data_IF_809588772205
#
_entry.id   IF_809588772205
#
_cell.length_a   1.000
_cell.length_b   1.000
_cell.length_c   1.000
_cell.angle_alpha   90.00
_cell.angle_beta   90.00
_cell.angle_gamma   90.00
#
_symmetry.space_group_name_H-M   'P 1'
#
loop_
_entity.id
_entity.type
_entity.pdbx_description
1 polymer ?
#
# COMPACT_ATOMS: atom_id res chain seq x y z
N UNK A 1 -14.10 1.43 -13.16
CA UNK A 1 -14.28 1.30 -14.79
C UNK A 1 -13.32 1.25 -15.52
N UNK A 2 -12.63 0.94 -16.42
CA UNK A 2 -11.54 0.96 -17.33
C UNK A 2 -11.90 2.42 -18.26
N UNK A 3 -9.84 2.67 -18.92
CA UNK A 3 -10.66 4.00 -19.82
C UNK A 3 -11.70 3.33 -21.23
N UNK A 4 -12.80 4.53 -21.30
CA UNK A 4 -13.37 3.61 -22.13
C UNK A 4 -13.13 3.20 -23.93
N UNK A 5 -11.97 3.01 -24.47
CA UNK A 5 -11.20 2.63 -25.59
C UNK A 5 -10.88 0.97 -24.87
N UNK A 6 -11.02 0.27 -26.15
CA UNK A 6 -10.42 -1.63 -26.32
C UNK A 6 -9.02 -1.07 -25.93
N UNK A 7 -8.33 -2.20 -25.09
CA UNK A 7 -7.19 -2.15 -24.90
C UNK A 7 -6.78 -3.19 -25.97
N UNK A 8 -5.23 -2.01 -26.48
CA UNK A 8 -4.60 -2.68 -27.55
C UNK A 8 -3.46 -3.65 -27.40
N UNK A 9 -3.31 -3.98 -25.80
CA UNK A 9 -2.02 -4.47 -25.31
C UNK A 9 -2.70 -6.40 -25.40
N UNK A 10 -1.76 -7.29 -26.70
CA UNK A 10 -2.43 -8.53 -26.39
C UNK A 10 -2.50 -9.77 -25.21
N UNK A 11 -2.47 -9.04 -23.99
CA UNK A 11 -1.92 -9.46 -23.00
C UNK A 11 -3.20 -9.14 -21.41
N UNK A 12 -3.64 -8.05 -22.24
CA UNK A 12 -5.06 -7.93 -21.02
C UNK A 12 -5.98 -8.31 -21.12
N UNK A 13 -6.09 -8.10 -19.59
CA UNK A 13 -6.98 -8.94 -18.83
C UNK A 13 -8.18 -8.18 -18.08
N UNK A 14 -9.34 -8.59 -18.58
CA UNK A 14 -10.28 -7.94 -17.69
C UNK A 14 -10.25 -8.21 -15.83
N UNK A 15 -10.38 -7.39 -15.67
CA UNK A 15 -10.18 -7.47 -13.81
C UNK A 15 -11.55 -7.53 -13.00
N UNK A 16 -11.82 -8.11 -12.05
CA UNK A 16 -12.73 -8.27 -11.46
C UNK A 16 -12.58 -9.00 -10.37
N UNK A 17 -14.06 -9.14 -9.26
CA UNK A 17 -14.13 -10.23 -8.25
C UNK A 17 -15.30 -10.73 -8.36
N UNK A 18 -14.93 -11.92 -7.69
CA UNK A 18 -16.11 -12.78 -7.30
C UNK A 18 -16.78 -12.90 -5.94
N UNK A 19 -17.59 -12.67 -5.25
CA UNK A 19 -18.69 -13.13 -4.23
C UNK A 19 -19.08 -14.43 -4.33
N UNK A 20 -18.67 -15.38 -3.66
CA UNK A 20 -19.37 -16.98 -3.70
C UNK A 20 -20.31 -17.18 -3.01
N UNK A 21 -20.11 -16.47 -1.88
CA UNK A 21 -21.49 -16.16 -0.70
C UNK A 21 -22.73 -16.23 -0.89
N UNK A 22 -23.14 -15.69 -2.31
CA UNK A 22 -24.46 -15.01 -3.47
C UNK A 22 -24.61 -17.03 -3.96
N UNK A 23 -23.86 -17.79 -4.48
CA UNK A 23 -23.66 -18.68 -5.07
C UNK A 23 -23.96 -19.79 -4.11
N UNK A 24 -25.29 -20.93 -4.94
CA UNK A 24 -26.07 -22.00 -4.15
C UNK A 24 -24.51 -23.01 -3.70
N UNK A 25 -24.17 -23.78 -2.73
CA UNK A 25 -23.07 -24.72 -2.56
C UNK A 25 -23.30 -26.27 -3.41
N UNK A 26 -24.29 -25.95 -4.21
CA UNK A 26 -24.73 -26.65 -5.24
C UNK A 26 -24.09 -26.67 -6.70
N UNK A 27 -23.46 -25.60 -6.85
CA UNK A 27 -23.14 -24.93 -7.54
C UNK A 27 -21.63 -25.11 -8.05
N UNK A 28 -20.90 -25.67 -8.96
CA UNK A 28 -19.88 -25.63 -9.45
C UNK A 28 -18.45 -25.10 -10.10
N UNK A 29 -19.70 -24.12 -11.10
CA UNK A 29 -19.38 -23.29 -11.92
C UNK A 29 -20.33 -21.73 -11.64
N UNK A 30 -19.30 -20.40 -11.63
CA UNK A 30 -20.03 -19.60 -11.97
C UNK A 30 -19.81 -18.75 -13.09
N UNK A 31 -20.85 -18.37 -14.18
CA UNK A 31 -20.13 -17.88 -15.39
C UNK A 31 -21.13 -16.02 -14.93
N UNK A 32 -20.11 -15.59 -15.55
CA UNK A 32 -20.46 -13.88 -14.92
C UNK A 32 -20.24 -13.68 -16.55
N UNK A 33 -21.38 -12.56 -16.90
CA UNK A 33 -20.96 -11.19 -17.94
C UNK A 33 -20.36 -10.22 -17.43
N UNK A 34 -18.75 -10.13 -18.11
CA UNK A 34 -17.86 -8.74 -17.83
C UNK A 34 -18.65 -7.53 -18.14
N UNK A 35 -18.51 -6.32 -17.28
CA UNK A 35 -19.31 -4.89 -17.62
C UNK A 35 -17.95 -4.48 -18.59
N UNK A 36 -17.94 -3.70 -19.65
CA UNK A 36 -16.88 -3.09 -20.07
C UNK A 36 -15.61 -3.77 -20.85
N UNK A 37 -16.20 -4.63 -20.55
CA UNK A 37 -14.67 -5.97 -21.41
C UNK A 37 -14.54 -5.60 -22.91
N UNK A 38 -14.80 -4.50 -23.94
CA UNK A 38 -14.35 -4.48 -25.03
C UNK A 38 -12.98 -4.16 -25.42
N UNK A 39 -12.75 -5.78 -26.26
CA UNK A 39 -11.40 -5.93 -26.67
C UNK A 39 -10.47 -6.35 -25.26
N UNK A 40 -11.19 -7.12 -24.63
CA UNK A 40 -10.84 -7.92 -23.94
C UNK A 40 -10.66 -9.78 -24.14
N UNK A 41 -9.55 -10.75 -24.00
CA UNK A 41 -10.12 -12.04 -24.51
C UNK A 41 -9.78 -12.59 -23.34
N UNK A 42 -9.25 -12.63 -22.28
CA UNK A 42 -9.04 -12.97 -21.04
C UNK A 42 -9.76 -12.14 -19.77
N UNK A 43 -9.99 -12.44 -18.68
CA UNK A 43 -10.22 -12.07 -17.74
C UNK A 43 -9.13 -12.85 -16.23
N UNK A 44 -8.75 -11.90 -15.54
CA UNK A 44 -8.48 -12.52 -13.59
C UNK A 44 -9.65 -11.59 -13.27
N UNK A 45 -9.91 -12.93 -12.09
CA UNK A 45 -10.83 -12.86 -11.33
C UNK A 45 -10.53 -12.93 -9.88
N UNK A 46 -10.46 -12.37 -8.84
CA UNK A 46 -10.60 -12.86 -7.46
C UNK A 46 -11.45 -13.66 -6.91
N UNK A 47 -11.26 -14.48 -6.36
CA UNK A 47 -12.38 -15.06 -5.92
C UNK A 47 -12.75 -15.00 -4.30
N UNK A 48 -14.10 -14.34 -3.70
CA UNK A 48 -13.91 -14.29 -1.90
C UNK A 48 -15.18 -15.35 -1.35
N UNK A 49 -14.81 -15.49 -0.48
CA UNK A 49 -15.73 -16.52 0.31
C UNK A 49 -15.74 -16.10 1.92
N UNK A 50 -16.71 -15.91 2.61
CA UNK A 50 -16.70 -14.92 3.73
C UNK A 50 -16.41 -13.50 4.24
N UNK A 51 -16.43 -12.88 3.09
CA UNK A 51 -15.53 -11.87 2.87
C UNK A 51 -13.72 -11.94 3.15
N UNK A 52 -13.57 -13.41 2.65
CA UNK A 52 -12.24 -13.68 2.57
C UNK A 52 -11.54 -14.03 1.29
N UNK A 53 -10.26 -13.71 0.58
CA UNK A 53 -9.77 -14.07 -0.71
C UNK A 53 -9.43 -15.31 -0.42
N UNK A 54 -9.70 -16.61 -1.67
CA UNK A 54 -9.79 -17.64 -1.99
C UNK A 54 -8.29 -18.03 -2.54
N UNK A 55 -8.66 -17.42 -4.38
CA UNK A 55 -7.79 -17.47 -5.31
C UNK A 55 -8.02 -16.50 -6.21
N UNK A 56 -7.19 -16.15 -6.97
CA UNK A 56 -6.83 -15.60 -8.33
C UNK A 56 -7.64 -17.20 -9.68
N UNK A 57 -8.30 -16.45 -10.27
CA UNK A 57 -8.20 -17.30 -11.44
C UNK A 57 -8.53 -16.25 -12.72
N UNK A 58 -7.47 -16.98 -13.61
CA UNK A 58 -7.55 -15.99 -14.74
C UNK A 58 -8.08 -17.46 -16.31
N UNK A 59 -8.78 -16.75 -16.82
CA UNK A 59 -9.94 -17.35 -17.92
C UNK A 59 -10.35 -16.66 -19.28
N UNK A 60 -10.35 -17.48 -19.83
CA UNK A 60 -10.70 -16.94 -21.34
C UNK A 60 -12.38 -16.71 -21.59
N UNK A 61 -12.44 -15.00 -22.04
CA UNK A 61 -14.05 -14.40 -22.49
C UNK A 61 -14.24 -15.37 -23.77
N UNK A 62 -15.33 -16.28 -24.00
CA UNK A 62 -16.18 -16.98 -24.64
C UNK A 62 -17.42 -16.50 -24.65
N UNK A 63 -17.85 -16.09 -26.35
CA UNK A 63 -19.18 -15.58 -26.04
C UNK A 63 -19.53 -14.39 -25.64
N UNK A 64 -18.95 -13.51 -24.79
CA UNK A 64 -18.72 -12.22 -23.58
C UNK A 64 -18.95 -13.02 -22.80
N UNK A 65 -18.80 -14.11 -22.34
CA UNK A 65 -18.80 -14.48 -20.84
C UNK A 65 -17.86 -15.02 -20.05
N UNK A 66 -17.56 -14.98 -18.74
CA UNK A 66 -16.42 -15.89 -18.27
C UNK A 66 -16.87 -16.84 -17.87
N UNK A 67 -16.23 -18.34 -17.83
CA UNK A 67 -17.04 -18.96 -16.60
C UNK A 67 -15.80 -19.73 -16.00
N UNK A 68 -15.94 -19.85 -14.33
CA UNK A 68 -14.59 -20.02 -13.52
C UNK A 68 -15.14 -21.31 -12.55
N UNK A 69 -14.54 -22.21 -12.32
CA UNK A 69 -14.43 -23.13 -11.29
C UNK A 69 -15.14 -22.37 -9.45
N UNK A 70 -15.97 -23.31 -9.25
CA UNK A 70 -16.07 -23.10 -8.14
C UNK A 70 -14.90 -23.76 -6.82
N UNK A 71 -13.97 -23.17 -6.14
CA UNK A 71 -13.16 -24.11 -5.31
C UNK A 71 -13.69 -24.18 -4.17
N UNK A 72 -12.98 -24.90 -3.14
CA UNK A 72 -13.48 -25.19 -1.69
C UNK A 72 -13.84 -23.84 -0.82
N UNK A 73 -15.18 -23.77 -0.18
CA UNK A 73 -15.42 -22.44 -0.30
C UNK A 73 -14.41 -22.14 1.56
N UNK A 74 -14.32 -21.11 1.66
CA UNK A 74 -13.79 -21.01 3.10
C UNK A 74 -15.26 -21.04 4.20
N UNK A 75 -14.96 -21.35 5.56
CA UNK A 75 -15.90 -21.57 6.14
C UNK A 75 -16.17 -19.66 6.93
N UNK A 76 -17.45 -19.49 7.09
CA UNK A 76 -17.71 -18.05 7.74
C UNK A 76 -16.65 -17.67 8.72
N UNK A 77 -15.80 -16.50 9.01
CA UNK A 77 -15.07 -16.25 10.21
C UNK A 77 -16.52 -15.60 11.43
N UNK A 78 -15.98 -16.23 12.29
CA UNK A 78 -16.27 -15.47 13.73
C UNK A 78 -16.59 -13.86 13.36
N UNK A 79 -17.93 -13.74 13.99
CA UNK A 79 -18.48 -11.88 14.09
C UNK A 79 -16.69 -10.87 14.43
N UNK A 80 -16.61 -10.60 13.73
CA UNK A 80 -15.76 -9.55 14.24
C UNK A 80 -16.54 -8.37 14.97
N UNK A 81 -15.32 -7.54 16.04
CA UNK A 81 -15.84 -6.11 16.53
C UNK A 81 -15.74 -5.19 15.30
N UNK A 82 -16.56 -4.12 15.37
CA UNK A 82 -16.40 -3.45 13.97
C UNK A 82 -15.79 -1.89 15.19
N UNK A 83 -14.91 -1.91 15.61
CA UNK A 83 -14.59 -0.45 15.98
C UNK A 83 -14.56 0.69 15.01
N UNK A 84 -14.57 1.98 15.90
CA UNK A 84 -14.57 2.92 14.98
C UNK A 84 -13.01 3.30 14.20
N UNK A 85 -13.16 3.28 13.07
CA UNK A 85 -12.39 3.92 12.16
C UNK A 85 -11.84 5.23 11.48
N UNK A 86 -10.68 6.13 11.58
CA UNK A 86 -10.16 7.21 10.54
C UNK A 86 -9.65 6.57 9.05
N UNK A 87 -10.00 6.74 8.20
CA UNK A 87 -9.58 6.80 7.17
C UNK A 87 -8.87 8.14 7.10
N UNK A 88 -7.22 7.98 6.42
CA UNK A 88 -6.48 8.77 5.95
C UNK A 88 -6.12 8.66 4.55
N UNK A 89 -6.86 9.95 3.70
CA UNK A 89 -6.79 9.72 2.76
C UNK A 89 -5.82 10.69 1.79
N UNK A 90 -4.30 10.93 1.03
CA UNK A 90 -3.57 11.83 0.76
C UNK A 90 -3.13 12.11 -0.35
N UNK A 91 -3.47 13.26 -0.96
CA UNK A 91 -3.16 13.52 -1.94
C UNK A 91 -2.60 14.93 -2.39
N UNK A 92 -2.36 15.32 -3.80
CA UNK A 92 -1.52 16.39 -4.04
C UNK A 92 -1.83 16.41 -5.60
N UNK A 93 -2.87 17.84 -6.22
CA UNK A 93 -3.04 18.11 -7.38
C UNK A 93 -3.91 17.23 -8.59
N UNK A 94 -4.72 16.21 -7.83
CA UNK A 94 -4.90 15.17 -8.54
C UNK A 94 -6.47 14.84 -8.08
N UNK A 95 -7.36 15.65 -8.70
CA UNK A 95 -8.86 15.88 -8.24
C UNK A 95 -9.52 14.60 -8.79
N UNK A 96 -9.52 14.26 -10.05
CA UNK A 96 -9.85 13.13 -10.32
C UNK A 96 -9.29 11.62 -10.28
N UNK A 97 -8.50 11.55 -9.32
CA UNK A 97 -8.23 10.01 -8.64
C UNK A 97 -8.57 10.51 -7.16
N UNK A 98 -8.62 11.26 -6.90
CA UNK A 98 -9.34 11.62 -5.47
C UNK A 98 -11.25 11.42 -5.47
N UNK A 99 -11.96 11.47 -6.66
CA UNK A 99 -13.10 11.67 -6.96
C UNK A 99 -13.45 10.66 -6.86
N UNK A 100 -12.57 9.17 -7.65
CA UNK A 100 -12.70 8.11 -7.52
C UNK A 100 -12.56 7.43 -6.50
N UNK A 101 -11.48 7.70 -5.65
CA UNK A 101 -10.90 7.03 -4.48
C UNK A 101 -12.17 7.14 -3.48
N UNK A 102 -12.56 8.55 -3.60
CA UNK A 102 -13.76 8.42 -2.53
C UNK A 102 -14.80 8.10 -2.75
N UNK A 103 -15.61 8.55 -4.22
CA UNK A 103 -16.65 7.45 -4.59
C UNK A 103 -16.46 6.07 -3.94
N UNK A 104 -15.36 5.09 -3.90
CA UNK A 104 -15.18 3.86 -3.09
C UNK A 104 -15.47 4.00 -1.98
N UNK A 105 -15.08 4.80 -1.35
CA UNK A 105 -14.84 4.91 0.23
C UNK A 105 -16.26 5.20 0.66
N UNK A 106 -16.93 6.14 0.45
CA UNK A 106 -18.57 6.42 0.47
C UNK A 106 -19.38 5.24 0.23
N UNK A 107 -19.10 4.59 -0.67
CA UNK A 107 -19.76 2.32 -0.69
C UNK A 107 -19.46 1.54 0.26
N UNK A 108 -18.60 1.89 1.39
CA UNK A 108 -18.03 0.78 2.22
C UNK A 108 -18.68 0.84 3.07
N UNK A 109 -19.15 -0.64 3.63
CA UNK A 109 -19.88 -1.17 4.76
C UNK A 109 -19.84 -1.63 5.25
N UNK A 110 -19.53 -0.42 6.44
CA UNK A 110 -19.00 -0.05 7.53
C UNK A 110 -19.66 1.18 8.42
N UNK A 111 -20.60 0.83 9.39
CA UNK A 111 -21.32 1.83 10.56
C UNK A 111 -20.33 3.06 10.74
N UNK A 112 -19.14 2.51 11.37
CA UNK A 112 -18.35 3.64 12.46
C UNK A 112 -17.17 4.73 11.42
N UNK A 113 -16.83 5.32 10.93
CA UNK A 113 -15.80 5.97 10.29
C UNK A 113 -15.94 7.26 9.89
N UNK A 114 -14.60 8.15 9.81
CA UNK A 114 -14.62 8.96 9.82
C UNK A 114 -13.22 9.10 8.54
N UNK A 115 -13.30 10.28 7.07
CA UNK A 115 -12.63 10.77 6.02
C UNK A 115 -11.89 11.86 6.46
N UNK A 116 -10.60 11.35 6.61
CA UNK A 116 -9.26 13.09 6.86
C UNK A 116 -8.56 12.78 5.39
N UNK A 117 -9.36 14.21 4.54
CA UNK A 117 -8.41 13.90 2.85
C UNK A 117 -7.51 15.09 3.40
N UNK A 118 -6.23 14.43 3.45
CA UNK A 118 -4.85 15.64 3.85
C UNK A 118 -4.81 15.97 2.08
N UNK A 119 -4.90 17.35 1.87
CA UNK A 119 -4.98 18.31 1.07
C UNK A 119 -2.90 18.64 1.07
N UNK A 120 -2.52 17.64 0.58
CA UNK A 120 -0.70 18.07 0.79
C UNK A 120 -0.26 19.22 -0.20
N UNK A 121 0.08 20.43 0.31
CA UNK A 121 0.39 21.50 -0.96
C UNK A 121 -0.12 21.81 -2.12
N UNK A 122 -1.37 22.07 -2.22
CA UNK A 122 -2.01 22.34 -3.33
C UNK A 122 -1.79 23.61 -4.31
N UNK A 123 -1.72 23.39 -5.17
CA UNK A 123 -1.52 24.50 -6.20
C UNK A 123 -2.37 25.33 -6.31
N UNK A 124 -3.47 24.56 -6.34
CA UNK A 124 -5.08 24.72 -6.58
C UNK A 124 -6.34 24.43 -5.47
N UNK A 125 -7.45 25.24 -5.62
CA UNK A 125 -8.53 24.80 -4.77
C UNK A 125 -9.35 23.57 -5.22
N UNK A 126 -8.90 22.84 -6.52
CA UNK A 126 -9.65 21.62 -6.98
C UNK A 126 -10.13 21.03 -5.63
N UNK A 127 -8.65 20.19 -5.43
CA UNK A 127 -8.90 18.88 -3.97
C UNK A 127 -10.04 19.36 -3.43
N UNK A 128 -10.36 20.85 -2.77
CA UNK A 128 -11.36 21.47 -2.28
C UNK A 128 -12.85 20.98 -2.58
N UNK A 129 -12.48 21.81 -4.29
CA UNK A 129 -13.88 21.09 -4.80
C UNK A 129 -14.26 19.94 -4.89
N UNK A 130 -13.23 18.50 -4.84
CA UNK A 130 -13.71 17.35 -4.83
C UNK A 130 -14.54 17.25 -3.42
N UNK A 131 -14.06 17.61 -2.49
CA UNK A 131 -14.17 17.04 -1.21
C UNK A 131 -15.86 17.73 -0.54
N UNK A 132 -15.79 19.07 -1.15
CA UNK A 132 -16.77 19.97 -1.15
C UNK A 132 -17.98 19.54 -2.15
N UNK A 133 -18.17 18.43 -3.30
CA UNK A 133 -19.12 17.97 -3.83
C UNK A 133 -19.39 16.47 -3.51
N UNK A 134 -18.92 15.91 -2.70
CA UNK A 134 -19.30 14.38 -2.28
C UNK A 134 -20.16 14.68 -1.33
N UNK A 135 -20.40 15.89 -0.51
CA UNK A 135 -21.87 15.94 0.26
C UNK A 135 -21.87 14.86 1.47
N UNK A 136 -21.10 14.67 2.38
CA UNK A 136 -20.95 13.46 3.08
C UNK A 136 -20.05 13.81 4.26
N UNK A 137 -20.60 14.11 5.59
CA UNK A 137 -20.76 14.73 6.65
C UNK A 137 -19.29 13.66 6.82
N UNK A 138 -19.11 12.32 6.81
CA UNK A 138 -18.12 11.78 7.18
C UNK A 138 -16.82 12.06 6.59
N UNK A 139 -16.78 12.77 5.87
CA UNK A 139 -15.71 13.48 5.06
C UNK A 139 -15.11 14.58 5.29
N UNK A 140 -13.95 15.24 5.74
CA UNK A 140 -13.23 16.32 5.60
C UNK A 140 -11.95 16.70 5.11
N UNK A 141 -11.77 17.92 4.90
CA UNK A 141 -10.32 18.27 4.21
C UNK A 141 -9.44 18.60 5.38
N UNK A 142 -8.52 18.85 5.27
CA UNK A 142 -7.15 19.09 6.38
C UNK A 142 -5.99 19.56 5.01
N UNK A 143 -5.61 20.89 5.72
CA UNK A 143 -4.61 21.26 4.51
C UNK A 143 -3.26 21.07 5.23
N UNK A 144 -2.49 20.01 4.84
CA UNK A 144 -0.95 20.19 5.14
C UNK A 144 0.01 21.24 3.95
N UNK A 145 0.60 22.72 4.48
CA UNK A 145 1.34 23.17 3.53
C UNK A 145 2.70 22.78 3.10
N UNK A 146 3.18 21.80 3.56
CA UNK A 146 4.76 21.03 3.30
C UNK A 146 4.52 20.38 2.61
N UNK A 147 5.00 20.19 1.46
CA UNK A 147 5.08 19.20 0.31
C UNK A 147 5.97 17.96 0.86
N UNK A 148 5.52 17.07 0.86
CA UNK A 148 5.88 15.31 1.01
C UNK A 148 4.74 14.35 1.72
N UNK A 149 4.69 13.15 1.45
CA UNK A 149 3.66 12.11 1.53
C UNK A 149 4.08 12.28 3.00
N UNK A 150 5.10 11.76 4.07
CA UNK A 150 5.13 11.90 5.36
C UNK A 150 4.37 12.89 5.89
N UNK A 151 4.85 14.28 5.52
CA UNK A 151 4.18 15.01 6.05
C UNK A 151 2.28 15.24 6.47
N UNK A 152 2.03 14.50 5.04
CA UNK A 152 0.85 14.66 4.45
C UNK A 152 0.20 13.56 5.79
N UNK A 153 0.52 12.46 6.17
CA UNK A 153 0.04 11.08 6.90
C UNK A 153 0.32 11.48 8.39
N UNK A 154 1.31 12.36 8.77
CA UNK A 154 1.59 12.80 9.94
C UNK A 154 0.64 13.68 10.31
N UNK A 155 -0.12 14.91 9.27
CA UNK A 155 -1.24 15.76 9.70
C UNK A 155 -2.68 15.15 9.44
N UNK A 156 -2.50 14.03 8.58
CA UNK A 156 -3.66 12.92 8.91
C UNK A 156 -4.10 12.44 10.12
N UNK A 157 -2.93 11.53 10.66
CA UNK A 157 -2.49 10.67 11.50
C UNK A 157 -3.42 11.68 13.34
N UNK A 158 -2.36 13.20 13.03
CA UNK A 158 -2.65 13.68 14.59
C UNK A 158 -4.05 14.32 14.30
N UNK A 159 -4.88 14.57 12.55
CA UNK A 159 -6.08 14.98 12.75
C UNK A 159 -7.07 14.17 13.12
N UNK A 160 -6.69 12.51 12.95
CA UNK A 160 -7.58 11.45 13.12
C UNK A 160 -8.10 11.06 14.66
N UNK A 161 -9.65 10.94 14.79
CA UNK A 161 -10.43 11.44 16.03
C UNK A 161 -10.86 9.56 16.50
N UNK A 162 -10.52 8.46 15.77
CA UNK A 162 -10.28 7.49 16.40
C UNK A 162 -8.85 6.48 16.27
N UNK A 163 -8.72 5.02 17.25
CA UNK A 163 -8.03 4.82 17.88
C UNK A 163 -7.36 3.72 16.46
N UNK A 164 -8.20 3.57 15.47
CA UNK A 164 -7.54 2.95 14.47
C UNK A 164 -7.37 3.78 12.72
N UNK A 165 -6.33 4.26 12.84
CA UNK A 165 -6.21 4.60 11.49
C UNK A 165 -5.44 3.95 10.09
N UNK A 166 -6.36 4.03 9.58
CA UNK A 166 -6.26 3.14 7.89
C UNK A 166 -5.90 4.28 6.97
N UNK A 167 -4.71 3.50 6.52
CA UNK A 167 -4.42 4.69 5.06
C UNK A 167 -4.15 4.14 3.64
N UNK A 168 -4.97 4.83 3.14
CA UNK A 168 -4.85 4.65 1.51
C UNK A 168 -4.22 5.60 0.53
N UNK A 169 -4.19 5.96 -0.52
CA UNK A 169 -3.95 6.52 -1.56
C UNK A 169 -4.88 6.77 -2.85
N UNK A 170 -4.74 8.11 -3.34
CA UNK A 170 -5.50 8.73 -4.28
C UNK A 170 -6.10 8.10 -5.33
N UNK A 171 -5.56 6.73 -5.89
CA UNK A 171 -4.83 6.11 -7.27
C UNK A 171 -5.61 4.80 -6.90
N UNK A 172 -6.41 4.67 -6.12
CA UNK A 172 -6.78 3.53 -5.61
C UNK A 172 -8.45 3.23 -5.72
N UNK A 173 -9.07 2.16 -5.65
CA UNK A 173 -10.27 1.51 -5.00
C UNK A 173 -10.72 0.73 -4.43
N UNK A 174 -10.99 1.28 -2.99
CA UNK A 174 -11.48 0.46 -1.48
C UNK A 174 -12.80 -0.83 -1.53
N UNK A 175 -11.94 -1.82 -1.60
CA UNK A 175 -13.67 -2.78 -1.22
C UNK A 175 -14.38 -2.26 -0.56
N UNK A 176 -15.69 -2.58 -1.20
CA UNK A 176 -16.79 -2.10 0.25
C UNK A 176 -16.55 -3.14 1.75
N UNK A 177 -16.28 -4.31 1.86
CA UNK A 177 -15.45 -4.86 3.57
C UNK A 177 -14.25 -4.50 3.85
N UNK A 178 -13.70 -3.31 2.94
CA UNK A 178 -11.84 -2.62 3.33
C UNK A 178 -11.68 -3.04 4.89
N UNK A 179 -12.70 -1.37 5.39
CA UNK A 179 -12.58 -1.77 7.01
C UNK A 179 -13.11 -3.02 7.48
N UNK A 180 -13.86 -4.14 7.23
CA UNK A 180 -14.01 -5.22 7.79
C UNK A 180 -13.14 -5.90 7.83
N UNK A 181 -12.27 -6.14 6.99
CA UNK A 181 -11.22 -7.10 6.82
C UNK A 181 -9.30 -6.05 7.99
N UNK A 182 -9.91 -4.95 7.77
CA UNK A 182 -9.22 -3.86 8.61
C UNK A 182 -8.88 -4.29 10.23
N UNK A 183 -10.32 -4.05 10.17
CA UNK A 183 -11.25 -4.64 11.99
C UNK A 183 -10.56 -6.12 11.80
N UNK A 184 -10.41 -7.03 11.03
CA UNK A 184 -10.31 -8.26 11.90
C UNK A 184 -8.74 -8.62 11.83
N UNK A 185 -8.07 -7.73 11.12
CA UNK A 185 -6.39 -7.96 11.27
C UNK A 185 -6.20 -7.50 13.05
N UNK A 186 -6.78 -6.75 13.33
CA UNK A 186 -6.35 -5.76 14.73
C UNK A 186 -6.92 -7.65 15.64
N UNK A 187 -7.48 -8.15 15.71
CA UNK A 187 -8.20 -9.04 16.51
C UNK A 187 -7.17 -10.68 16.29
N UNK A 188 -6.41 -10.43 15.64
CA UNK A 188 -5.44 -11.28 15.32
C UNK A 188 -4.27 -11.52 16.61
N UNK A 189 -4.19 -10.23 17.18
CA UNK A 189 -3.18 -10.26 18.80
C UNK A 189 -3.53 -9.15 19.68
N UNK A 190 -3.47 -8.81 20.54
CA UNK A 190 -3.72 -8.35 21.42
C UNK A 190 -2.73 -6.88 21.64
N UNK A 191 -1.39 -7.22 21.07
CA UNK A 191 -0.04 -6.34 20.64
C UNK A 191 0.02 -5.88 18.60
N UNK A 192 -0.87 -6.09 18.24
CA UNK A 192 -0.99 -6.18 16.64
C UNK A 192 -1.13 -4.02 16.68
N UNK A 193 0.13 -3.87 16.41
CA UNK A 193 -0.09 -2.16 15.96
C UNK A 193 -0.10 -1.90 14.66
N UNK A 194 -0.17 -2.63 13.37
CA UNK A 194 0.03 -2.86 12.23
C UNK A 194 -0.73 -3.69 11.36
N UNK A 195 -1.95 -3.37 10.23
CA UNK A 195 -2.59 -4.59 9.48
C UNK A 195 -2.18 -3.85 8.42
N UNK A 196 -1.43 -4.58 7.70
CA UNK A 196 -1.91 -4.41 5.98
C UNK A 196 -2.52 -5.31 5.39
N UNK A 197 -3.12 -4.83 4.39
CA UNK A 197 -3.99 -5.31 3.47
C UNK A 197 -3.85 -6.08 1.91
N UNK A 198 -4.36 -6.44 0.88
CA UNK A 198 -3.98 -7.20 -0.14
C UNK A 198 -4.49 -5.58 -1.21
N UNK A 199 -3.19 -5.69 -2.18
CA UNK A 199 -3.18 -4.78 -3.07
C UNK A 199 -3.42 -4.99 -4.34
N UNK A 200 -4.67 -6.22 -4.61
CA UNK A 200 -4.00 -6.24 -6.35
C UNK A 200 -4.21 -5.03 -7.45
N UNK A 201 -3.75 -5.47 -8.62
CA UNK A 201 -4.11 -5.17 -9.84
C UNK A 201 -5.30 -4.59 -10.04
N UNK A 202 -5.94 -3.39 -9.76
CA UNK A 202 -7.44 -2.75 -10.24
C UNK A 202 -7.92 -2.75 -11.74
N UNK A 203 -6.18 -3.24 -13.40
CA UNK A 203 -6.34 -3.04 -14.05
C UNK A 203 -5.18 -3.70 -14.94
N UNK A 204 -5.77 -4.67 -15.67
CA UNK A 204 -3.92 -4.93 -16.81
C UNK A 204 -4.63 -5.25 -18.06
N UNK A 205 -4.61 -3.73 -18.53
CA UNK A 205 -4.49 -3.27 -20.36
C UNK A 205 -2.98 -2.80 -21.11
N UNK A 206 -2.15 -2.95 -20.25
CA UNK A 206 -1.04 -2.55 -20.66
C UNK A 206 0.22 -3.76 -20.06
N UNK A 207 1.49 -3.75 -21.25
CA UNK A 207 2.37 -4.36 -20.54
C UNK A 207 3.06 -3.83 -19.09
N UNK A 208 3.02 -2.52 -19.06
CA UNK A 208 3.90 -2.18 -17.85
C UNK A 208 2.48 -2.11 -16.69
N UNK A 209 1.32 -2.42 -16.73
CA UNK A 209 0.39 -2.71 -16.06
C UNK A 209 0.54 -4.08 -15.57
N UNK A 210 1.28 -5.43 -16.67
CA UNK A 210 1.28 -6.60 -16.46
C UNK A 210 2.48 -6.70 -15.87
N UNK A 211 3.44 -6.14 -15.97
CA UNK A 211 4.94 -6.51 -15.62
C UNK A 211 4.85 -6.11 -13.93
N UNK A 212 4.00 -4.81 -13.35
CA UNK A 212 4.04 -4.29 -12.01
C UNK A 212 3.45 -5.58 -11.56
N UNK A 213 2.43 -5.88 -11.71
CA UNK A 213 1.49 -7.08 -11.19
C UNK A 213 2.41 -8.50 -10.93
N UNK A 214 3.04 -8.84 -11.94
CA UNK A 214 4.11 -9.98 -11.72
C UNK A 214 5.37 -10.19 -10.40
N UNK A 215 5.54 -8.40 -10.48
CA UNK A 215 6.81 -8.11 -9.89
C UNK A 215 6.39 -7.57 -8.49
N UNK A 216 5.89 -7.27 -8.18
CA UNK A 216 5.28 -6.83 -6.72
C UNK A 216 4.86 -7.89 -5.89
N UNK A 217 4.95 -8.05 -4.93
CA UNK A 217 4.29 -9.37 -4.10
C UNK A 217 2.80 -8.65 -3.29
N UNK A 218 1.85 -7.74 -3.93
CA UNK A 218 1.47 -6.96 -3.07
C UNK A 218 -0.06 -7.58 -2.83
N UNK A 219 -0.76 -8.80 -4.03
CA UNK A 219 -1.67 -9.71 -4.13
C UNK A 219 -1.56 -11.33 -3.94
N UNK A 220 -0.03 -11.54 -3.37
CA UNK A 220 0.35 -13.18 -2.86
C UNK A 220 0.03 -13.48 -1.54
N UNK A 221 -0.18 -12.55 -0.82
CA UNK A 221 -0.63 -13.63 0.43
C UNK A 221 -2.72 -13.44 0.35
N UNK A 222 -2.64 -14.73 0.38
CA UNK A 222 -4.03 -15.47 0.46
C UNK A 222 -4.59 -15.71 1.80
N UNK A 223 -3.81 -15.91 2.93
CA UNK A 223 -3.71 -16.44 4.12
C UNK A 223 -3.11 -15.08 5.03
N UNK A 224 -3.79 -15.09 5.86
CA UNK A 224 -3.55 -14.11 7.32
C UNK A 224 -2.80 -14.39 7.76
N UNK A 225 -1.03 -13.26 7.55
CA UNK A 225 -0.18 -13.63 8.37
C UNK A 225 0.35 -12.77 9.36
N UNK A 226 0.63 -13.55 10.70
CA UNK A 226 1.02 -12.53 12.04
C UNK A 226 2.59 -12.49 11.52
N UNK A 227 3.36 -11.37 11.57
CA UNK A 227 4.80 -11.22 11.67
C UNK A 227 5.14 -10.26 13.21
N UNK A 228 6.20 -11.17 14.00
CA UNK A 228 6.43 -10.78 15.00
C UNK A 228 8.19 -10.76 14.96
N UNK A 229 8.83 -9.97 15.69
CA UNK A 229 10.29 -10.41 15.94
C UNK A 229 10.39 -11.80 17.22
N UNK A 230 10.30 -12.05 17.48
CA UNK A 230 9.51 -13.08 19.27
C UNK A 230 9.59 -14.56 18.08
N UNK A 231 8.38 -14.30 17.23
CA UNK A 231 8.76 -15.48 16.21
C UNK A 231 8.67 -15.51 14.40
N UNK A 232 9.60 -14.87 13.95
CA UNK A 232 10.46 -14.42 12.81
C UNK A 232 9.89 -15.79 11.50
N UNK A 233 9.42 -15.43 10.39
CA UNK A 233 8.76 -16.10 9.73
C UNK A 233 9.79 -16.90 8.78
N UNK A 234 9.76 -18.35 8.59
CA UNK A 234 11.17 -19.15 8.32
C UNK A 234 11.32 -18.76 6.75
N UNK A 235 10.52 -18.53 5.85
CA UNK A 235 10.64 -17.85 4.57
C UNK A 235 11.31 -16.82 4.16
N UNK A 236 11.38 -15.55 5.35
CA UNK A 236 12.27 -14.32 5.64
C UNK A 236 13.25 -14.69 6.21
N UNK A 237 14.28 -15.41 5.21
CA UNK A 237 16.02 -15.38 6.23
C UNK A 237 16.47 -13.91 7.00
N UNK A 238 16.17 -12.70 5.74
CA UNK A 238 16.63 -11.71 6.62
C UNK A 238 15.74 -10.65 7.36
N UNK A 239 14.38 -11.40 8.05
CA UNK A 239 13.51 -10.53 8.95
C UNK A 239 14.00 -9.97 10.15
N UNK A 240 13.88 -8.45 10.42
CA UNK A 240 12.54 -8.05 9.96
C UNK A 240 13.16 -7.20 8.92
N UNK A 241 14.24 -7.17 8.11
CA UNK A 241 14.92 -6.32 6.96
C UNK A 241 14.29 -6.49 5.68
N UNK A 242 13.13 -7.07 5.96
CA UNK A 242 12.36 -7.68 4.50
C UNK A 242 10.65 -7.01 4.59
N UNK A 243 10.77 -6.13 5.17
CA UNK A 243 9.11 -5.78 5.93
C UNK A 243 8.72 -5.53 4.11
N UNK A 244 9.13 -5.06 2.96
CA UNK A 244 8.42 -5.01 1.88
C UNK A 244 7.54 -6.40 1.31
N UNK A 245 7.53 -7.66 1.56
CA UNK A 245 6.98 -8.63 1.79
C UNK A 245 5.60 -8.70 3.11
N UNK A 246 5.82 -8.24 3.58
CA UNK A 246 4.41 -7.56 4.73
C UNK A 246 3.31 -7.17 4.18
N UNK A 247 3.58 -6.13 3.62
CA UNK A 247 1.96 -5.05 3.00
C UNK A 247 3.23 -4.11 1.95
N UNK A 248 2.39 -2.72 1.72
CA UNK A 248 2.62 -1.36 0.84
C UNK A 248 1.83 -0.58 1.59
N UNK A 249 2.36 0.79 1.25
CA UNK A 249 1.95 1.52 2.10
C UNK A 249 0.81 2.50 0.99
N UNK A 250 0.13 1.48 0.09
CA UNK A 250 -1.39 2.04 -0.19
C UNK A 250 -2.55 1.62 0.46
N UNK A 251 -1.78 0.66 1.51
CA UNK A 251 -3.30 -0.49 2.28
C UNK A 251 -2.48 -0.80 3.32
N UNK A 252 -2.82 0.03 4.45
CA UNK A 252 -2.73 -0.35 6.09
C UNK A 252 -3.25 0.81 6.74
N UNK A 253 -3.11 -0.22 7.90
CA UNK A 253 -4.01 0.85 9.03
C UNK A 253 -3.27 0.72 10.37
N UNK A 254 -3.21 1.48 11.64
CA UNK A 254 -2.26 1.64 12.50
C UNK A 254 -3.09 1.80 13.72
N UNK A 255 -2.58 1.50 15.30
CA UNK A 255 -2.77 2.03 16.07
C UNK A 255 -2.32 3.39 16.51
N UNK A 256 -3.30 4.78 16.39
CA UNK A 256 -3.21 5.80 16.17
C UNK A 256 -2.09 6.14 17.48
N UNK A 257 -2.28 5.82 18.53
CA UNK A 257 -1.69 5.79 20.00
C UNK A 257 -0.41 5.55 19.67
N UNK A 258 0.07 4.46 19.10
CA UNK A 258 1.04 3.96 19.23
C UNK A 258 2.18 3.82 17.84
N UNK A 259 1.44 4.53 16.83
CA UNK A 259 2.33 5.49 16.19
C UNK A 259 2.78 6.67 16.77
N UNK A 260 1.91 7.28 17.16
CA UNK A 260 2.11 8.67 17.72
C UNK A 260 3.43 8.33 18.58
N UNK A 261 3.30 7.64 19.69
CA UNK A 261 4.65 6.73 20.46
C UNK A 261 5.90 6.38 19.24
N UNK A 262 5.72 5.94 18.40
CA UNK A 262 6.89 5.52 17.73
C UNK A 262 7.82 6.76 16.58
N UNK A 263 7.12 7.93 16.91
CA UNK A 263 7.48 9.62 16.30
C UNK A 263 6.59 9.41 14.84
N UNK A 264 5.28 8.58 14.29
CA UNK A 264 5.16 9.21 13.36
C UNK A 264 5.93 8.81 11.79
N UNK A 265 5.58 9.15 10.75
CA UNK A 265 6.28 8.89 9.97
C UNK A 265 7.91 10.05 9.24
N UNK A 266 8.49 9.34 9.32
CA UNK A 266 9.64 10.32 8.54
C UNK A 266 9.50 11.24 7.73
N UNK A 267 9.61 12.60 7.80
CA UNK A 267 9.47 13.38 7.22
C UNK A 267 10.41 13.37 5.89
N UNK A 268 11.80 12.75 5.82
CA UNK A 268 12.95 12.79 4.71
C UNK A 268 12.21 11.68 3.95
N UNK A 269 11.19 10.54 4.29
CA UNK A 269 10.95 9.54 3.29
C UNK A 269 9.49 9.99 2.81
N UNK A 270 9.79 9.26 1.75
CA UNK A 270 8.11 8.93 1.00
C UNK A 270 8.46 10.08 -0.23
N UNK A 271 7.13 9.84 -1.30
CA UNK A 271 7.07 10.97 -2.24
C UNK A 271 7.29 12.14 -1.94
N UNK A 272 7.07 13.00 -3.07
CA UNK A 272 7.34 14.36 -2.63
C UNK A 272 8.69 14.64 -1.68
N UNK A 273 9.61 13.87 -1.68
CA UNK A 273 10.93 14.54 -0.79
C UNK A 273 11.93 13.54 -2.04
N UNK A 274 13.18 13.75 -1.49
CA UNK A 274 14.18 13.31 -2.00
C UNK A 274 14.86 12.01 -2.02
N UNK A 275 13.95 11.47 -1.23
CA UNK A 275 13.96 10.29 -1.50
C UNK A 275 13.11 9.54 -2.00
N UNK A 276 11.68 9.73 -2.72
CA UNK A 276 10.59 9.11 -3.61
C UNK A 276 10.10 7.58 -3.26
N UNK A 277 10.43 7.64 -1.99
CA UNK A 277 10.02 6.54 -1.23
C UNK A 277 10.71 5.92 0.33
N UNK A 278 10.01 4.90 0.50
CA UNK A 278 11.01 4.00 1.48
C UNK A 278 10.40 4.65 3.28
N UNK A 279 8.96 5.11 3.12
CA UNK A 279 8.31 5.74 4.59
C UNK A 279 7.33 4.64 5.41
N UNK A 280 6.42 3.62 4.30
CA UNK A 280 6.47 2.64 4.56
C UNK A 280 7.34 1.09 5.41
N UNK A 281 8.10 1.04 4.19
CA UNK A 281 9.71 0.00 5.02
C UNK A 281 9.85 0.45 6.58
N UNK A 282 9.94 2.10 6.55
CA UNK A 282 10.61 2.67 7.80
C UNK A 282 9.32 2.03 8.83
N UNK A 283 8.20 2.68 8.63
CA UNK A 283 7.15 1.99 9.29
C UNK A 283 6.74 0.77 10.03
N UNK A 284 6.70 -0.06 8.70
CA UNK A 284 6.91 -1.69 9.19
C UNK A 284 7.99 -1.84 10.16
N UNK A 285 9.37 -1.42 9.75
CA UNK A 285 10.20 -1.99 10.39
C UNK A 285 10.37 -1.46 11.77
N UNK A 286 9.82 0.11 12.30
CA UNK A 286 9.98 0.39 13.44
C UNK A 286 9.04 -0.12 14.30
N UNK A 287 7.74 -0.73 13.62
CA UNK A 287 6.80 -1.50 14.36
C UNK A 287 7.66 -2.86 14.97
N UNK A 288 7.87 -3.22 14.19
CA UNK A 288 8.56 -4.60 14.26
C UNK A 288 9.99 -4.35 15.17
N UNK A 289 10.44 -3.54 15.37
CA UNK A 289 11.85 -3.41 16.04
C UNK A 289 11.38 -3.01 17.62
N UNK A 290 10.22 -2.34 17.77
CA UNK A 290 9.83 -1.73 18.57
C UNK A 290 9.14 -3.08 19.69
N UNK A 291 8.92 -4.21 18.75
CA UNK A 291 8.33 -6.05 19.76
C UNK A 291 7.43 -6.02 19.51
N UNK A 292 6.39 -4.93 18.76
CA UNK A 292 4.72 -5.04 18.40
C UNK A 292 4.45 -6.01 16.85
N UNK A 293 3.53 -6.30 17.00
CA UNK A 293 2.98 -7.31 16.04
C UNK A 293 2.66 -6.77 14.89
N UNK A 294 2.79 -6.67 13.45
CA UNK A 294 2.61 -6.78 11.97
C UNK A 294 1.73 -7.87 11.28
N UNK A 295 0.41 -7.75 11.08
CA UNK A 295 -0.47 -8.49 10.59
C UNK A 295 -0.43 -7.92 8.86
N UNK A 296 -0.28 -8.95 8.23
CA UNK A 296 -1.32 -8.81 6.55
C UNK A 296 -2.51 -9.87 6.84
N UNK A 297 -3.73 -8.69 6.33
CA UNK A 297 -4.72 -9.96 6.43
C UNK A 297 -5.68 -9.30 5.10
N UNK A 298 -5.26 -10.40 4.66
CA UNK A 298 -5.65 -10.43 2.94
C UNK A 298 -6.97 -9.49 2.74
N UNK A 299 -8.13 -10.14 3.55
CA UNK A 299 -9.72 -9.38 3.59
C UNK A 299 -9.76 -8.19 3.80
N UNK A 300 -8.65 -7.60 3.76
CA UNK A 300 -8.68 -5.67 3.43
C UNK A 300 -8.39 -5.77 2.08
N UNK A 301 -8.97 -4.98 1.11
CA UNK A 301 -8.93 -5.80 -0.07
C UNK A 301 -9.01 -4.26 -0.94
N UNK A 302 -7.62 -3.55 -1.70
CA UNK A 302 -7.79 -2.23 -2.02
C UNK A 302 -6.97 -2.56 -3.49
N UNK A 303 -8.01 -2.15 -4.94
CA UNK A 303 -7.73 -2.05 -6.01
C UNK A 303 -6.75 -1.24 -6.60
N UNK A 304 -5.17 -1.08 -6.90
CA UNK A 304 -4.66 -0.25 -6.96
C UNK A 304 -4.28 -0.06 -8.67
N UNK A 305 -5.02 1.10 -9.40
CA UNK A 305 -4.51 1.26 -10.59
C UNK A 305 -2.68 1.67 -11.43
N UNK A 306 -2.09 0.59 -11.90
CA UNK A 306 -0.63 1.03 -12.12
C UNK A 306 -0.38 1.80 -13.15
N UNK A 307 0.56 2.66 -13.35
CA UNK A 307 0.89 3.12 -14.21
C UNK A 307 0.63 2.50 -15.44
N UNK A 308 0.60 3.34 -16.45
CA UNK A 308 0.02 2.59 -17.68
C UNK A 308 1.66 2.93 -19.04
N UNK A 309 2.21 3.68 -18.45
CA UNK A 309 3.57 4.20 -19.21
C UNK A 309 5.05 3.62 -18.96
N UNK A 310 5.52 3.46 -19.41
CA UNK A 310 6.75 2.65 -19.33
C UNK A 310 8.07 3.88 -18.71
N UNK A 311 7.57 4.77 -19.28
CA UNK A 311 9.02 5.74 -18.82
C UNK A 311 8.64 6.24 -16.91
N UNK A 312 6.81 6.51 -16.89
CA UNK A 312 6.54 6.69 -15.48
C UNK A 312 6.69 5.12 -14.76
N UNK A 313 7.17 4.05 -14.97
CA UNK A 313 7.62 2.87 -14.42
C UNK A 313 9.04 3.10 -13.71
N UNK A 314 9.47 3.45 -14.90
CA UNK A 314 11.49 3.76 -14.55
C UNK A 314 11.32 5.09 -13.52
N UNK A 315 10.31 5.95 -13.78
CA UNK A 315 10.81 7.15 -12.62
C UNK A 315 10.30 6.25 -11.44
N UNK A 316 9.05 5.43 -11.34
CA UNK A 316 8.64 4.43 -9.79
C UNK A 316 9.81 3.72 -9.70
N UNK A 317 10.73 3.04 -10.31
CA UNK A 317 11.74 1.85 -9.54
C UNK A 317 12.88 2.72 -9.42
N UNK A 318 12.87 3.73 -10.22
CA UNK A 318 14.07 4.77 -8.96
C UNK A 318 14.13 5.17 -8.06
N UNK A 319 12.76 5.45 -7.78
CA UNK A 319 11.84 6.20 -6.68
C UNK A 319 12.09 4.79 -5.53
N UNK A 320 12.06 3.76 -5.73
CA UNK A 320 11.76 2.64 -4.83
C UNK A 320 13.70 2.51 -4.46
N UNK A 321 14.26 2.74 -5.30
CA UNK A 321 15.71 2.53 -5.12
C UNK A 321 16.24 3.09 -4.03
N UNK A 322 16.22 4.69 -4.49
CA UNK A 322 16.33 5.44 -3.56
C UNK A 322 15.71 5.87 -2.24
N UNK A 323 14.82 5.22 -1.82
CA UNK A 323 13.66 4.63 -0.59
C UNK A 323 14.12 3.86 -0.35
N UNK A 324 14.51 2.90 -0.64
CA UNK A 324 15.01 1.47 -0.15
C UNK A 324 16.73 1.95 0.32
N UNK A 325 17.77 2.49 -0.09
CA UNK A 325 19.01 2.91 0.74
C UNK A 325 18.73 4.26 1.36
N UNK A 326 17.71 5.10 1.57
CA UNK A 326 17.58 6.12 2.43
C UNK A 326 17.10 5.22 3.64
N UNK A 327 16.16 4.46 3.42
CA UNK A 327 16.08 3.57 4.53
C UNK A 327 16.99 2.98 5.30
N UNK A 328 17.55 2.04 4.57
CA UNK A 328 19.00 1.37 4.93
C UNK A 328 19.67 2.11 5.35
N UNK A 329 19.95 3.37 5.09
CA UNK A 329 20.82 4.27 5.59
C UNK A 329 20.14 4.70 6.83
N UNK A 330 19.07 4.96 7.08
CA UNK A 330 18.56 5.29 8.52
C UNK A 330 18.58 3.98 9.76
N UNK A 331 18.43 2.61 9.09
CA UNK A 331 18.79 2.19 10.06
C UNK A 331 20.21 1.86 10.40
N UNK A 332 21.21 2.13 9.62
CA UNK A 332 22.09 1.97 9.85
C UNK A 332 23.01 2.52 10.71
N UNK A 333 22.15 4.14 10.84
CA UNK A 333 22.43 4.96 11.88
C UNK A 333 21.98 5.26 13.58
N UNK A 334 20.98 4.22 13.06
CA UNK A 334 20.75 3.76 14.44
C UNK A 334 20.96 2.88 14.90
N UNK A 335 21.49 2.89 16.58
CA UNK A 335 22.20 2.02 17.58
C UNK A 335 21.80 0.74 17.48
N UNK A 336 20.47 0.80 17.51
CA UNK A 336 20.03 -0.58 18.46
C UNK A 336 19.97 -1.33 17.13
N UNK A 337 19.11 -0.48 15.98
CA UNK A 337 18.94 -1.20 14.41
C UNK A 337 19.98 -2.09 13.98
N UNK A 338 21.13 -1.39 13.92
CA UNK A 338 22.58 -1.50 13.52
C UNK A 338 23.05 -3.11 14.22
N UNK A 339 22.82 -2.89 15.27
CA UNK A 339 22.90 -4.34 16.25
C UNK A 339 21.54 -5.42 15.90
N UNK A 340 20.88 -5.35 15.74
CA UNK A 340 19.65 -5.95 15.28
C UNK A 340 19.76 -7.03 13.70
N UNK A 341 20.83 -5.58 12.80
CA UNK A 341 20.67 -6.05 11.63
C UNK A 341 21.93 -7.09 11.47
N UNK A 342 23.51 -6.93 12.46
CA UNK A 342 24.57 -7.41 12.90
C UNK A 342 24.05 -8.93 13.56
N UNK A 343 22.63 -8.85 14.16
CA UNK A 343 22.53 -10.07 14.68
C UNK A 343 21.91 -11.46 14.00
N UNK A 344 20.75 -10.39 13.31
CA UNK A 344 19.96 -11.15 11.88
C UNK A 344 21.42 -11.88 10.91
N UNK A 345 22.10 -10.93 10.27
CA UNK A 345 23.50 -11.89 9.37
C UNK A 345 24.06 -12.31 9.91
N UNK A 346 24.77 -12.39 11.16
CA UNK A 346 25.55 -13.68 11.96
C UNK A 346 24.19 -15.10 12.00
N UNK A 347 23.08 -14.57 12.95
CA UNK A 347 22.34 -15.75 12.94
C UNK A 347 22.01 -16.82 11.39
N UNK A 348 21.72 -16.18 10.32
CA UNK A 348 21.52 -16.44 9.09
C UNK A 348 22.90 -16.50 7.85
N UNK A 349 23.59 -16.53 8.35
CA UNK A 349 25.47 -16.22 7.48
C UNK A 349 25.20 -17.33 6.76
N UNK A 350 24.63 -18.45 6.61
CA UNK A 350 24.39 -19.82 5.64
C UNK A 350 23.60 -19.34 4.43
N UNK A 351 22.53 -18.53 5.54
CA UNK A 351 21.36 -18.59 4.61
C UNK A 351 21.31 -17.29 3.42
N UNK A 352 22.28 -16.44 4.27
CA UNK A 352 23.27 -15.09 3.21
C UNK A 352 23.79 -15.65 2.41
N UNK A 353 24.74 -16.38 2.55
CA UNK A 353 25.63 -17.16 1.56
C UNK A 353 24.89 -17.94 0.40
N UNK A 354 23.90 -18.97 1.24
CA UNK A 354 23.31 -19.49 0.08
C UNK A 354 22.58 -18.66 -0.88
N UNK A 355 21.84 -17.47 -0.52
CA UNK A 355 21.62 -16.42 -1.39
C UNK A 355 21.97 -15.42 -1.56
N UNK A 356 23.64 -15.32 -1.11
CA UNK A 356 24.08 -13.83 -1.75
C UNK A 356 23.82 -13.73 -3.08
N UNK A 357 23.62 -15.02 -4.47
CA UNK A 357 23.10 -14.47 -5.53
C UNK A 357 21.80 -14.03 -5.78
N UNK A 358 21.15 -14.38 -5.01
CA UNK A 358 19.60 -14.03 -4.92
C UNK A 358 18.68 -12.41 -4.37
N UNK A 359 19.87 -11.34 -3.46
CA UNK A 359 19.92 -10.48 -3.56
C UNK A 359 19.42 -9.86 -5.03
N UNK A 360 19.42 -10.01 -6.23
CA UNK A 360 18.91 -9.50 -7.22
C UNK A 360 17.02 -10.54 -7.60
N UNK A 361 16.92 -10.43 -6.31
CA UNK A 361 15.14 -10.69 -5.99
C UNK A 361 14.24 -9.43 -6.25
N UNK A 362 15.16 -8.39 -5.85
CA UNK A 362 14.72 -7.53 -6.15
C UNK A 362 14.26 -7.42 -8.32
N UNK A 363 15.26 -7.96 -8.91
CA UNK A 363 14.92 -8.44 -10.09
C UNK A 363 13.89 -9.57 -10.07
N UNK A 364 12.85 -9.49 -9.92
CA UNK A 364 12.64 -11.14 -10.20
C UNK A 364 12.49 -10.97 -11.56
N UNK A 365 12.82 -11.87 -12.34
CA UNK A 365 12.74 -11.39 -13.89
C UNK A 365 11.51 -11.79 -14.36
N UNK A 366 10.10 -11.02 -14.68
CA UNK A 366 8.97 -10.83 -15.01
C UNK A 366 9.23 -12.11 -16.17
N UNK A 367 8.86 -13.21 -16.35
CA UNK A 367 8.89 -14.56 -17.28
C UNK A 367 7.88 -13.49 -18.40
N UNK A 368 7.90 -13.89 -19.63
CA UNK A 368 7.11 -12.97 -20.30
C UNK A 368 7.06 -11.98 -21.05
N UNK A 369 7.73 -11.18 -20.58
CA UNK A 369 7.81 -9.56 -20.93
C UNK A 369 8.69 -8.81 -22.41
N UNK A 370 10.10 -10.38 -22.49
CA UNK A 370 10.38 -9.84 -23.72
C UNK A 370 11.11 -8.76 -24.18
N UNK A 371 10.90 -7.63 -25.13
CA UNK A 371 11.73 -6.57 -25.57
C UNK A 371 10.41 -5.23 -24.99
N UNK A 372 9.21 -5.33 -24.69
CA UNK A 372 8.26 -4.97 -24.31
C UNK A 372 8.31 -4.60 -22.85
N UNK A 373 9.12 -4.41 -21.95
CA UNK A 373 9.59 -3.47 -20.87
C UNK A 373 11.26 -3.26 -21.01
N UNK A 374 11.74 -1.91 -20.67
CA UNK A 374 12.60 -2.11 -20.87
C UNK A 374 13.50 -2.66 -20.00
N UNK A 375 14.56 -3.53 -20.50
CA UNK A 375 15.68 -4.22 -19.99
C UNK A 375 16.63 -3.62 -18.54
N UNK A 376 16.59 -2.57 -18.50
CA UNK A 376 16.80 -1.65 -17.72
C UNK A 376 15.96 -0.94 -16.33
N UNK A 377 15.53 -1.70 -16.20
CA UNK A 377 14.42 -1.27 -15.07
C UNK A 377 14.67 -1.64 -13.61
N UNK A 378 15.24 -2.75 -14.03
CA UNK A 378 15.65 -3.75 -12.44
C UNK A 378 16.84 -3.60 -12.63
N UNK A 379 17.91 -2.85 -13.04
CA UNK A 379 19.07 -2.14 -12.93
C UNK A 379 19.43 -1.06 -12.58
N UNK A 380 18.30 0.05 -13.42
CA UNK A 380 18.07 1.47 -12.59
C UNK A 380 18.04 1.60 -10.93
N UNK A 381 16.63 0.51 -10.18
CA UNK A 381 16.63 0.29 -8.86
C UNK A 381 17.76 0.17 -8.29
N UNK A 382 18.44 -0.95 -8.59
CA UNK A 382 19.40 -1.67 -7.67
C UNK A 382 20.77 -0.08 -7.74
N UNK A 383 20.94 0.21 -8.59
CA UNK A 383 22.11 1.65 -9.21
C UNK A 383 21.32 2.77 -7.78
N UNK A 384 20.01 2.96 -8.14
CA UNK A 384 19.63 4.09 -7.22
C UNK A 384 19.82 3.91 -6.05
N UNK A 385 19.69 2.76 -4.98
CA UNK A 385 20.44 2.59 -3.97
C UNK A 385 21.22 3.33 -3.12
N UNK A 386 22.25 3.26 -3.92
CA UNK A 386 23.67 4.02 -3.69
C UNK A 386 23.64 5.64 -3.37
N UNK A 387 22.00 6.16 -3.91
CA UNK A 387 21.95 7.53 -4.19
C UNK A 387 21.16 7.56 -2.83
N UNK A 388 20.20 6.96 -1.95
CA UNK A 388 19.73 6.70 -1.03
C UNK A 388 20.63 7.52 0.59
N UNK A 389 21.26 7.14 0.97
CA UNK A 389 22.28 8.09 1.74
C UNK A 389 22.17 10.09 1.45
N UNK A 390 22.55 9.91 0.13
CA UNK A 390 23.02 11.37 -0.15
C UNK A 390 21.91 12.17 0.01
N UNK A 391 20.30 11.20 -0.78
CA UNK A 391 18.92 11.72 -0.64
C UNK A 391 18.30 12.18 1.07
N UNK A 392 19.10 11.23 1.59
CA UNK A 392 18.52 11.47 3.01
C UNK A 392 19.09 12.22 4.17
N UNK A 393 20.33 12.22 3.65
CA UNK A 393 20.98 13.66 4.07
C UNK A 393 20.30 14.69 3.65
N UNK A 394 20.09 15.16 2.33
CA UNK A 394 19.71 16.41 1.91
C UNK A 394 18.41 16.78 2.97
N UNK A 395 17.45 15.43 2.52
CA UNK A 395 16.20 15.69 3.31
C UNK A 395 16.24 16.44 4.88
N UNK A 396 17.35 15.86 5.62
CA UNK A 396 17.87 16.56 6.82
C UNK A 396 18.52 18.10 7.09
N UNK A 397 19.21 18.14 6.06
CA UNK A 397 19.66 19.52 6.00
C UNK A 397 18.56 20.33 5.42
N UNK A 398 17.37 19.94 5.21
CA UNK A 398 15.77 20.68 4.68
C UNK A 398 15.09 20.79 6.03
N UNK A 399 15.88 20.57 6.66
CA UNK A 399 15.11 20.30 8.29
C UNK A 399 13.81 19.50 8.55
N UNK A 400 13.82 18.17 7.16
CA UNK A 400 12.76 17.04 8.04
C UNK A 400 13.31 16.05 9.07
N UNK A 401 12.53 15.94 9.91
CA UNK A 401 12.43 15.36 10.82
C UNK A 401 12.33 13.96 11.05
N UNK A 402 13.12 12.80 11.77
CA UNK A 402 12.96 11.40 11.83
C UNK A 402 11.81 10.49 12.03
N UNK A 403 11.38 11.65 13.30
CA UNK A 403 10.82 11.36 14.61
C UNK A 403 9.61 12.65 15.34
N UNK A 404 9.20 13.55 13.81
CA UNK A 404 8.20 14.73 14.48
C UNK A 404 7.47 14.93 15.09
N UNK A 405 6.64 13.17 15.98
CA UNK A 405 5.72 13.37 17.03
C UNK A 405 6.70 12.96 18.14
N UNK A 406 7.93 12.75 18.39
CA UNK A 406 8.47 12.63 20.00
C UNK A 406 9.25 14.10 19.93
N UNK A 407 10.07 14.92 18.64
CA UNK A 407 10.40 16.30 19.18
C UNK A 407 9.08 17.26 19.40
N UNK A 408 9.31 17.85 20.36
CA UNK A 408 8.64 19.21 20.57
C UNK A 408 8.86 20.46 19.01
N UNK A 409 7.97 20.66 18.02
CA UNK A 409 8.03 21.60 17.21
C UNK A 409 8.47 22.60 17.89
N UNK A 410 9.96 23.15 17.00
CA UNK A 410 10.12 24.70 17.50
C UNK A 410 8.62 25.37 17.28
N UNK A 411 8.03 26.55 18.25
CA UNK A 411 7.48 27.30 18.89
C UNK A 411 7.32 28.16 17.68
N UNK A 412 7.19 28.64 16.44
CA UNK A 412 7.06 29.90 15.34
C UNK A 412 6.26 30.68 16.23
N UNK A 413 6.75 31.81 16.72
CA UNK A 413 6.51 32.73 17.32
C UNK A 413 5.52 33.45 16.74
N UNK A 414 3.97 33.68 16.67
CA UNK A 414 3.15 34.70 15.65
C UNK A 414 4.40 35.93 14.74
N UNK A 415 4.48 35.92 14.40
CA UNK A 415 5.16 37.33 13.63
C UNK A 415 4.41 38.52 13.92
N UNK A 416 4.29 39.71 14.37
CA UNK A 416 3.28 40.55 14.74
C UNK A 416 3.66 41.19 13.45
N UNK A 417 1.67 41.14 13.10
CA UNK A 417 1.77 41.85 11.88
C UNK A 417 1.66 43.10 12.10
N UNK A 418 2.79 43.58 11.11
CA UNK A 418 2.91 45.24 10.88
C UNK A 418 1.59 45.99 10.19
N UNK A 419 1.08 46.63 11.12
CA UNK A 419 -0.32 47.70 10.61
C UNK A 419 0.48 48.82 10.05
N UNK A 420 0.25 48.75 8.28
CA UNK A 420 0.67 50.07 7.86
C UNK A 420 -0.92 50.26 6.68
#
# INVERSE_FOLDING_TARGET
MPLTEPPVWPGAQWVSMIDLDDVPDSISTVTVTPEQAEGYRRARLLLRSAGSPVTFVDADIVDGTVTVEVPDRRAASDAVPHPPVSVVLCTRDRPEHLERALASIRALDYADFEVVVVDNAPATDATAAVVAACDDSRIRRVLEPTPGLSNARNTGLLSATHEIVAFTDDDVVVDPQWLQGIARGFTRGDNVTCVCGMVPSGELRTAAQGYFDQRVPWADTIEPRVYSTQNPPADHPLFPFQVGKCGTGANFAVRRSRLVELGGFDEALGVGTKTCGGEDLDLFFRVLAAGDTLVNEPSAIVWHRHRSDSAALLTQARGYGLGLGAWLTKVFLHREHRRLALRVVRRRFRSVLARGADYGAIAAHARDFGDEIPKEVGRHEVFAVLGGPLALWQGRRQGRRATPLLEPSPVVEPTPLLER
#
